data_IF_660250785239
#
_entry.id   IF_660250785239
#
_cell.length_a   1.000
_cell.length_b   1.000
_cell.length_c   1.000
_cell.angle_alpha   90.00
_cell.angle_beta   90.00
_cell.angle_gamma   90.00
#
_symmetry.space_group_name_H-M   'P 1'
#
loop_
_entity.id
_entity.type
_entity.pdbx_description
1 polymer ?
#
# COMPACT_ATOMS: atom_id res chain seq x y z
N UNK A 1 -9.66 -6.64 -23.38
CA UNK A 1 -8.40 -7.05 -22.80
C UNK A 1 -7.36 -6.28 -22.65
N UNK A 2 -7.98 -5.86 -21.59
CA UNK A 2 -6.62 -5.08 -20.80
C UNK A 2 -5.83 -5.78 -20.42
N UNK A 3 -4.92 -5.29 -21.31
CA UNK A 3 -3.20 -6.19 -21.03
C UNK A 3 -2.58 -5.45 -19.31
N UNK A 4 -2.79 -6.08 -18.43
CA UNK A 4 -2.66 -5.32 -16.90
C UNK A 4 -1.07 -5.71 -16.88
N UNK A 5 -0.32 -4.94 -17.70
CA UNK A 5 1.20 -4.18 -17.26
C UNK A 5 1.49 -4.25 -15.64
N UNK A 6 1.84 -5.79 -15.09
CA UNK A 6 2.08 -5.66 -13.56
C UNK A 6 3.52 -4.20 -13.48
N UNK A 7 3.28 -3.52 -13.28
CA UNK A 7 3.78 -1.82 -12.58
C UNK A 7 4.86 -2.28 -11.47
N UNK A 8 6.04 -2.35 -11.95
CA UNK A 8 7.16 -2.77 -10.69
C UNK A 8 6.90 -1.27 -9.55
N UNK A 9 6.78 -1.23 -8.16
CA UNK A 9 6.54 -0.20 -7.68
C UNK A 9 7.69 0.52 -7.36
N UNK A 10 8.61 -0.65 -6.71
CA UNK A 10 10.07 -0.11 -6.19
C UNK A 10 11.27 -0.05 -7.66
N UNK A 11 10.94 0.89 -8.38
CA UNK A 11 12.24 0.94 -9.56
C UNK A 11 12.62 2.15 -8.82
N UNK A 12 14.15 2.57 -9.40
CA UNK A 12 14.97 3.88 -9.28
C UNK A 12 14.60 4.19 -10.75
N UNK A 13 13.76 5.34 -10.39
CA UNK A 13 14.09 6.83 -11.48
C UNK A 13 15.09 7.35 -11.46
N UNK A 14 15.81 8.01 -12.53
CA UNK A 14 16.80 9.19 -12.49
C UNK A 14 16.59 10.20 -12.55
N UNK A 15 15.24 10.79 -13.13
CA UNK A 15 14.98 12.21 -13.18
C UNK A 15 14.57 12.58 -11.54
N UNK A 16 14.84 13.52 -11.54
CA UNK A 16 14.36 14.35 -10.11
C UNK A 16 14.05 15.81 -10.33
N UNK A 17 13.02 16.53 -10.57
CA UNK A 17 12.70 17.70 -10.37
C UNK A 17 12.79 18.44 -9.51
N UNK A 18 13.53 19.35 -8.53
CA UNK A 18 13.20 20.39 -7.10
C UNK A 18 12.14 20.90 -7.13
N UNK A 19 11.48 21.28 -8.26
CA UNK A 19 9.61 21.84 -7.54
C UNK A 19 9.02 20.53 -6.96
N UNK A 20 8.82 19.60 -7.88
CA UNK A 20 8.38 18.12 -7.25
C UNK A 20 8.85 17.82 -5.56
N UNK A 21 10.31 18.11 -5.20
CA UNK A 21 10.38 18.03 -3.91
C UNK A 21 9.67 18.77 -2.91
N UNK A 22 9.94 19.91 -3.12
CA UNK A 22 9.08 21.47 -2.48
C UNK A 22 7.05 20.79 -2.61
N UNK A 23 6.68 20.38 -3.50
CA UNK A 23 5.14 20.16 -3.58
C UNK A 23 5.14 19.01 -2.80
N UNK A 24 5.48 18.14 -2.65
CA UNK A 24 5.27 16.45 -2.29
C UNK A 24 5.31 17.12 -0.44
N UNK A 25 6.31 17.99 0.25
CA UNK A 25 6.24 18.29 1.32
C UNK A 25 5.17 18.76 1.57
N UNK A 26 3.90 19.51 0.98
CA UNK A 26 2.59 19.61 1.33
C UNK A 26 1.54 17.96 0.73
N UNK A 27 2.19 17.43 0.06
CA UNK A 27 1.88 16.16 -0.61
C UNK A 27 1.32 14.70 0.63
N UNK A 28 2.46 15.03 1.09
CA UNK A 28 2.82 14.30 2.20
C UNK A 28 1.80 14.30 3.18
N UNK A 29 1.78 15.62 3.82
CA UNK A 29 0.57 16.19 4.63
C UNK A 29 -0.97 15.20 4.62
N UNK A 30 -1.39 15.76 3.09
CA UNK A 30 -2.63 15.10 2.33
C UNK A 30 -2.50 13.48 2.99
N UNK A 31 -1.31 12.92 1.86
CA UNK A 31 -1.38 11.27 1.82
C UNK A 31 -1.39 11.18 3.90
N UNK A 32 -0.50 11.65 4.66
CA UNK A 32 -0.24 10.99 5.90
C UNK A 32 -2.10 11.17 7.15
N UNK A 33 -2.55 12.24 7.02
CA UNK A 33 -3.84 12.28 7.32
C UNK A 33 -4.82 11.76 7.06
N UNK A 34 -4.81 10.90 5.37
CA UNK A 34 -5.35 9.63 4.94
C UNK A 34 -5.37 8.52 5.74
N UNK A 35 -3.71 8.24 5.03
CA UNK A 35 -3.25 7.04 5.41
C UNK A 35 -3.38 6.88 7.23
N UNK A 36 -3.07 8.06 8.07
CA UNK A 36 -3.17 7.92 9.90
C UNK A 36 -4.56 7.69 10.03
N UNK A 37 -5.59 8.23 9.57
CA UNK A 37 -7.03 7.68 9.56
C UNK A 37 -7.22 6.35 9.54
N UNK A 38 -6.56 5.70 8.18
CA UNK A 38 -7.14 4.73 7.57
C UNK A 38 -6.43 3.54 8.51
N UNK A 39 -4.74 3.91 9.27
CA UNK A 39 -4.17 3.17 10.20
C UNK A 39 -4.63 3.19 11.20
N UNK A 40 -5.90 3.45 11.83
CA UNK A 40 -5.96 3.75 12.71
C UNK A 40 -7.52 2.78 12.98
N UNK A 41 -8.11 2.68 11.81
CA UNK A 41 -9.49 1.83 11.62
C UNK A 41 -8.96 0.40 11.61
N UNK A 42 -7.65 0.25 10.97
CA UNK A 42 -6.83 -0.98 10.37
C UNK A 42 -6.38 -2.01 11.71
N UNK A 43 -5.77 -0.77 12.34
CA UNK A 43 -5.49 -0.96 13.86
C UNK A 43 -6.63 -1.41 14.98
N UNK A 44 -7.67 -1.24 14.96
CA UNK A 44 -8.68 -1.47 15.73
C UNK A 44 -9.18 -2.63 14.62
N UNK A 45 -9.68 -2.63 13.53
CA UNK A 45 -10.11 -3.73 12.58
C UNK A 45 -8.71 -5.89 13.22
N UNK A 46 -7.45 -5.23 13.51
CA UNK A 46 -6.45 -5.99 13.68
C UNK A 46 -7.10 -6.43 15.54
N UNK A 47 -6.91 -5.64 15.62
CA UNK A 47 -7.39 -5.77 17.59
C UNK A 47 -8.71 -6.78 17.56
N UNK A 48 -9.96 -6.14 16.68
CA UNK A 48 -10.83 -7.22 17.07
C UNK A 48 -10.83 -8.69 16.33
N UNK A 49 -9.75 -8.66 15.33
CA UNK A 49 -9.72 -9.89 14.40
C UNK A 49 -8.82 -10.76 15.33
N UNK A 50 -7.65 -10.26 15.95
CA UNK A 50 -6.96 -11.11 17.21
C UNK A 50 -8.06 -11.51 18.28
N UNK A 51 -9.00 -10.73 18.78
CA UNK A 51 -10.21 -11.67 19.67
C UNK A 51 -10.73 -12.59 19.01
N UNK A 52 -11.12 -12.36 17.00
CA UNK A 52 -12.21 -13.18 16.89
C UNK A 52 -11.23 -14.73 16.30
N UNK A 53 -9.91 -14.04 16.21
CA UNK A 53 -9.40 -15.63 15.92
C UNK A 53 -9.06 -16.89 17.36
N UNK A 54 -8.89 -15.76 18.70
CA UNK A 54 -8.79 -16.81 20.02
C UNK A 54 -10.42 -16.92 20.22
N UNK A 55 -11.29 -16.98 20.12
CA UNK A 55 -12.67 -17.27 20.01
C UNK A 55 -13.14 -18.15 19.19
N UNK A 56 -13.35 -17.91 18.26
CA UNK A 56 -13.44 -18.76 16.92
C UNK A 56 -13.04 -19.68 16.16
N UNK A 57 -11.40 -19.61 16.25
CA UNK A 57 -9.86 -20.62 15.86
C UNK A 57 -9.90 -20.46 14.37
N UNK A 58 -10.30 -18.76 13.66
CA UNK A 58 -10.44 -18.22 12.22
C UNK A 58 -10.44 -17.28 11.97
N UNK A 59 -10.12 -16.62 11.01
CA UNK A 59 -9.82 -15.40 10.62
C UNK A 59 -11.44 -14.82 10.12
N UNK A 60 -11.75 -13.35 10.11
CA UNK A 60 -12.96 -13.16 9.34
C UNK A 60 -12.04 -12.41 8.46
N UNK A 61 -12.95 -12.61 7.24
CA UNK A 61 -12.53 -12.05 5.69
C UNK A 61 -13.02 -10.54 5.77
N UNK A 62 -14.01 -10.09 6.58
CA UNK A 62 -14.00 -8.69 6.14
C UNK A 62 -12.90 -7.72 6.56
N UNK A 63 -12.32 -8.40 8.32
CA UNK A 63 -11.02 -7.55 8.86
C UNK A 63 -9.96 -7.89 8.22
N UNK A 64 -9.84 -9.08 7.47
CA UNK A 64 -9.12 -9.56 6.45
C UNK A 64 -8.21 -8.59 5.39
N UNK A 65 -9.92 -8.04 4.80
CA UNK A 65 -10.15 -7.07 3.23
C UNK A 65 -9.75 -5.95 3.80
N UNK A 66 -9.90 -5.65 4.95
CA UNK A 66 -9.84 -4.20 4.99
C UNK A 66 -8.52 -3.72 5.89
N UNK A 67 -7.42 -4.77 5.96
CA UNK A 67 -6.12 -4.39 6.35
C UNK A 67 -5.34 -4.89 4.97
N UNK A 68 -5.87 -5.96 4.76
CA UNK A 68 -5.17 -5.59 2.90
C UNK A 68 -5.51 -4.77 2.30
N UNK A 69 -6.87 -3.83 2.21
CA UNK A 69 -6.94 -2.51 1.81
C UNK A 69 -5.92 -1.22 2.29
N UNK A 70 -5.76 -1.62 3.61
CA UNK A 70 -4.61 -0.90 4.42
C UNK A 70 -2.99 -0.56 3.76
N UNK A 71 -3.05 -2.13 3.76
CA UNK A 71 -1.59 -2.15 3.40
C UNK A 71 -1.30 -2.37 1.55
N UNK A 72 -2.17 -2.64 1.16
CA UNK A 72 -2.41 -1.53 -0.26
C UNK A 72 -1.99 -0.65 -0.27
N UNK A 73 -2.91 0.33 -0.04
CA UNK A 73 -2.52 1.61 0.12
C UNK A 73 -1.38 2.24 0.54
N UNK A 74 -0.84 1.57 1.50
CA UNK A 74 0.47 1.67 2.17
C UNK A 74 1.56 2.05 0.97
N UNK A 75 1.90 0.76 0.37
CA UNK A 75 2.55 0.09 -0.45
C UNK A 75 2.59 1.12 -1.62
N UNK A 76 1.30 1.27 -2.32
CA UNK A 76 1.36 1.64 -3.61
C UNK A 76 2.00 3.31 -3.71
N UNK A 77 1.83 3.84 -2.33
CA UNK A 77 2.15 5.08 -1.73
C UNK A 77 4.11 5.32 -1.37
N UNK A 78 4.66 4.09 -1.03
CA UNK A 78 6.00 3.63 -0.45
C UNK A 78 7.04 4.33 -1.34
N UNK A 79 7.34 4.22 -2.62
CA UNK A 79 8.09 5.01 -3.78
C UNK A 79 8.00 6.47 -3.70
N UNK A 80 6.50 7.43 -4.06
CA UNK A 80 6.52 8.63 -3.66
C UNK A 80 7.16 9.21 -2.24
N UNK A 81 6.47 8.50 -1.22
CA UNK A 81 7.10 8.86 -0.07
C UNK A 81 8.39 8.64 0.20
N UNK A 82 9.39 7.89 -0.76
CA UNK A 82 10.68 7.48 -0.03
C UNK A 82 11.37 7.96 -1.31
N UNK A 83 10.82 8.96 -2.16
CA UNK A 83 12.28 9.72 -2.99
C UNK A 83 12.12 8.74 -4.16
N UNK A 84 11.27 7.60 -4.41
CA UNK A 84 11.94 7.02 -5.88
C UNK A 84 11.85 7.15 -7.12
N UNK A 85 9.99 7.78 -7.03
CA UNK A 85 9.65 8.34 -7.93
C UNK A 85 8.81 9.50 -8.22
N UNK A 86 8.79 10.25 -8.81
CA UNK A 86 8.51 11.67 -9.17
C UNK A 86 6.43 11.23 -9.44
N UNK A 87 6.27 10.07 -9.61
CA UNK A 87 4.68 9.69 -10.02
C UNK A 87 4.02 10.22 -8.99
N UNK A 88 3.20 11.13 -8.67
CA UNK A 88 2.18 11.32 -7.74
C UNK A 88 0.94 10.12 -8.18
N UNK A 89 0.93 9.28 -6.73
CA UNK A 89 0.07 8.54 -6.65
C UNK A 89 -1.50 9.27 -5.81
N UNK A 90 -2.86 8.18 -6.40
CA UNK A 90 -3.99 9.68 -5.45
C UNK A 90 -3.79 9.45 -4.51
N UNK A 91 -4.40 10.34 -3.88
CA UNK A 91 -4.86 10.18 -2.11
C UNK A 91 -5.84 9.22 -1.75
N UNK A 92 -6.40 9.08 -2.59
CA UNK A 92 -7.60 7.81 -1.75
C UNK A 92 -7.12 6.42 -2.33
N UNK A 93 -7.68 5.41 -1.38
CA UNK A 93 -7.00 3.86 -1.86
C UNK A 93 -8.03 3.87 -3.15
N UNK A 94 -6.93 3.50 -4.47
CA UNK A 94 -7.06 3.28 -5.68
C UNK A 94 -7.22 1.09 -5.42
N UNK A 95 -7.92 0.89 -6.22
CA UNK A 95 -7.64 -0.74 -6.31
C UNK A 95 -6.77 -0.90 -7.15
N UNK A 96 -6.02 -1.35 -5.81
CA UNK A 96 -4.30 -2.33 -6.64
C UNK A 96 -4.02 -3.35 -5.46
N UNK A 97 -3.20 -4.17 -6.59
CA UNK A 97 -3.40 -5.78 -5.71
C UNK A 97 -1.36 -5.81 -5.73
N UNK A 98 -0.96 -6.12 -4.17
CA UNK A 98 0.32 -6.74 -4.11
C UNK A 98 0.40 -7.72 -4.45
N UNK A 99 1.55 -8.56 -5.19
CA UNK A 99 1.92 -9.51 -5.58
C UNK A 99 3.37 -9.52 -5.47
N UNK A 100 3.70 -11.25 -4.82
CA UNK A 100 5.37 -12.09 -4.72
C UNK A 100 5.18 -12.44 -5.75
N UNK A 101 6.27 -12.53 -6.25
CA UNK A 101 7.05 -13.06 -7.89
C UNK A 101 7.83 -14.30 -7.09
N UNK A 102 6.95 -15.15 -6.81
CA UNK A 102 7.58 -16.62 -6.44
C UNK A 102 8.78 -16.93 -7.60
N UNK A 103 10.00 -16.88 -7.52
CA UNK A 103 11.15 -17.31 -8.28
C UNK A 103 10.94 -18.92 -7.97
N UNK A 104 10.72 -19.64 -9.54
CA UNK A 104 10.55 -20.78 -9.38
C UNK A 104 11.62 -21.72 -9.09
N UNK A 105 11.70 -22.58 -7.91
CA UNK A 105 13.00 -22.89 -7.20
C UNK A 105 13.05 -24.26 -8.61
N UNK A 106 14.42 -24.02 -9.18
CA UNK A 106 14.66 -24.77 -10.09
C UNK A 106 14.44 -26.31 -10.02
N UNK A 107 13.83 -26.61 -10.57
CA UNK A 107 13.37 -28.38 -10.75
C UNK A 107 14.76 -28.91 -10.97
N UNK A 108 14.85 -29.44 -10.19
CA UNK A 108 15.53 -31.12 -9.86
C UNK A 108 15.14 -31.72 -8.65
#
# INVERSE_FOLDING_TARGET
MTDSAMTQLFVFEPEARRIELLVRILYWIAIGIVGWVYGVIALLCLIVQWFYILIMGRRSQGLSDFAKGYLEYMVHRMPYLYLMTERRPAVFPDKVGVFEEMEKSGGE
#
